data_IF_578838917303
#
_entry.id   IF_578838917303
#
_cell.length_a   1.000
_cell.length_b   1.000
_cell.length_c   1.000
_cell.angle_alpha   90.00
_cell.angle_beta   90.00
_cell.angle_gamma   90.00
#
_symmetry.space_group_name_H-M   'P 1'
#
loop_
_entity.id
_entity.type
_entity.pdbx_description
1 polymer ?
#
# COMPACT_ATOMS: atom_id res chain seq x y z
N UNK A 1 -16.45 7.40 -10.21
CA UNK A 1 -16.07 7.39 -8.92
C UNK A 1 -16.03 9.05 -9.02
N UNK A 2 -17.03 8.96 -7.57
CA UNK A 2 -17.15 10.27 -7.19
C UNK A 2 -15.60 11.07 -6.70
N UNK A 3 -14.81 12.05 -6.64
CA UNK A 3 -14.00 12.52 -6.07
C UNK A 3 -14.06 12.86 -4.88
N UNK A 4 -13.69 12.27 -3.28
CA UNK A 4 -13.79 12.93 -2.33
C UNK A 4 -12.58 14.26 -1.79
N UNK A 5 -12.82 15.83 -1.99
CA UNK A 5 -11.85 16.73 -1.59
C UNK A 5 -11.62 16.06 -0.07
N UNK A 6 -9.88 16.40 0.18
CA UNK A 6 -9.18 16.56 1.48
C UNK A 6 -8.96 18.03 1.73
N UNK A 7 -9.57 18.05 2.99
CA UNK A 7 -8.86 19.03 3.61
C UNK A 7 -7.53 19.47 3.61
N UNK A 8 -6.55 20.19 3.08
CA UNK A 8 -5.45 20.32 3.85
C UNK A 8 -4.99 21.50 4.09
N UNK A 9 -5.80 22.56 5.06
CA UNK A 9 -5.47 23.01 6.70
C UNK A 9 -5.58 21.94 7.55
N UNK A 10 -6.44 20.43 7.59
CA UNK A 10 -6.03 19.78 8.36
C UNK A 10 -4.54 19.36 8.17
N UNK A 11 -4.58 18.63 7.31
CA UNK A 11 -3.15 17.87 7.12
C UNK A 11 -1.77 19.33 7.00
N UNK A 12 -2.15 20.42 6.80
CA UNK A 12 -0.99 21.38 7.16
C UNK A 12 -0.73 21.30 8.94
N UNK A 13 -1.80 20.89 9.89
CA UNK A 13 -1.70 21.14 10.96
C UNK A 13 -0.96 19.89 11.74
N UNK A 14 -1.00 18.87 11.18
CA UNK A 14 0.08 17.97 11.56
C UNK A 14 1.55 17.85 11.42
N UNK A 15 1.91 18.52 10.15
CA UNK A 15 3.13 18.75 9.07
C UNK A 15 3.12 19.95 9.08
N UNK A 16 4.30 20.65 8.48
CA UNK A 16 4.90 22.05 7.87
C UNK A 16 4.56 21.65 6.36
N UNK A 17 5.41 20.74 5.99
CA UNK A 17 5.67 20.25 4.90
C UNK A 17 4.52 19.17 4.23
N UNK A 18 3.84 20.17 4.04
CA UNK A 18 2.49 19.06 3.05
C UNK A 18 2.74 17.91 1.93
N UNK A 19 3.91 18.53 1.35
CA UNK A 19 4.23 17.34 0.38
C UNK A 19 5.19 16.42 1.04
N UNK A 20 5.46 16.21 1.65
CA UNK A 20 6.35 14.86 2.70
C UNK A 20 5.28 14.58 3.12
N UNK A 21 3.89 15.41 4.05
CA UNK A 21 2.94 14.64 4.05
C UNK A 21 2.36 14.10 2.89
N UNK A 22 1.73 14.19 1.89
CA UNK A 22 1.20 13.65 0.79
C UNK A 22 1.92 12.13 0.21
N UNK A 23 3.45 12.26 0.37
CA UNK A 23 4.32 11.37 -0.06
C UNK A 23 4.23 10.16 1.16
N UNK A 24 4.15 10.31 2.21
CA UNK A 24 3.86 9.68 3.49
C UNK A 24 2.46 8.62 2.90
N UNK A 25 1.53 9.65 2.90
CA UNK A 25 0.55 9.02 2.89
C UNK A 25 0.11 8.12 1.74
N UNK A 26 1.23 8.50 0.47
CA UNK A 26 0.85 7.55 -0.97
C UNK A 26 1.47 5.99 -0.96
N UNK A 27 2.42 6.36 0.09
CA UNK A 27 3.91 5.09 0.38
C UNK A 27 2.67 4.25 1.30
N UNK A 28 2.03 4.49 2.46
CA UNK A 28 1.46 3.80 3.41
C UNK A 28 -0.18 3.33 2.25
N UNK A 29 -0.59 4.10 1.28
CA UNK A 29 -1.64 3.41 0.35
C UNK A 29 -1.31 2.22 -0.63
N UNK A 30 -0.05 2.61 -0.96
CA UNK A 30 0.66 1.49 -1.27
C UNK A 30 0.88 -0.06 -0.50
N UNK A 31 1.30 0.10 0.44
CA UNK A 31 1.81 -0.93 1.31
C UNK A 31 0.34 -1.51 1.66
N UNK A 32 -0.93 -0.77 1.75
CA UNK A 32 -2.09 -1.39 1.98
C UNK A 32 -2.55 -1.77 0.82
N UNK A 33 -2.50 -1.70 -0.11
CA UNK A 33 -2.75 -1.66 -1.92
C UNK A 33 -1.85 -3.68 -1.79
N UNK A 34 -0.84 -3.47 -1.18
CA UNK A 34 0.03 -4.56 -1.55
C UNK A 34 -0.45 -5.94 -0.40
N UNK A 35 -0.48 -5.00 0.52
CA UNK A 35 -1.32 -6.20 1.67
C UNK A 35 -2.63 -7.16 0.89
N UNK A 36 -3.47 -6.09 0.31
CA UNK A 36 -5.43 -6.63 0.16
C UNK A 36 -4.97 -7.09 -1.04
N UNK A 37 -4.03 -7.11 -2.09
CA UNK A 37 -3.46 -8.26 -3.47
C UNK A 37 -3.25 -9.21 -3.13
N UNK A 38 -2.44 -9.45 -1.83
CA UNK A 38 -1.84 -10.54 -1.45
C UNK A 38 -2.70 -11.47 -1.19
N UNK A 39 -3.98 -10.50 -0.35
CA UNK A 39 -5.16 -10.94 0.75
C UNK A 39 -6.19 -11.98 -0.20
N UNK A 40 -6.58 -11.33 -1.46
CA UNK A 40 -7.15 -11.62 -2.76
C UNK A 40 -6.22 -12.73 -3.51
N UNK A 41 -5.30 -12.70 -3.68
CA UNK A 41 -4.54 -14.02 -4.03
C UNK A 41 -4.28 -15.01 -3.46
N UNK A 42 -4.44 -14.97 -2.05
CA UNK A 42 -4.82 -16.11 -1.19
C UNK A 42 -6.18 -16.57 -1.38
N UNK A 43 -6.85 -15.45 -1.28
CA UNK A 43 -8.36 -16.50 -1.00
C UNK A 43 -8.76 -17.04 -2.61
N UNK A 44 -8.25 -16.32 -3.53
CA UNK A 44 -8.91 -16.83 -4.99
C UNK A 44 -7.67 -18.02 -5.56
N UNK A 45 -6.98 -18.69 -4.90
CA UNK A 45 -5.76 -19.44 -4.85
C UNK A 45 -6.75 -21.13 -4.94
N UNK A 46 -7.40 -21.32 -3.93
CA UNK A 46 -8.36 -22.92 -4.66
C UNK A 46 -8.64 -22.81 -5.64
N UNK A 47 -10.07 -21.61 -5.83
CA UNK A 47 -10.36 -21.79 -7.20
C UNK A 47 -9.16 -21.20 -8.64
N UNK A 48 -8.51 -20.80 -8.76
CA UNK A 48 -7.22 -21.16 -9.46
C UNK A 48 -6.90 -22.23 -9.54
N UNK A 49 -6.49 -22.88 -8.72
CA UNK A 49 -6.22 -24.43 -8.69
C UNK A 49 -7.18 -25.48 -9.24
N UNK A 50 -8.47 -25.43 -8.72
CA UNK A 50 -9.38 -26.28 -9.38
C UNK A 50 -9.74 -25.72 -11.02
N UNK A 51 -9.48 -24.60 -11.52
CA UNK A 51 -9.63 -24.21 -13.04
C UNK A 51 -8.27 -24.75 -13.78
N UNK A 52 -7.18 -25.06 -12.72
CA UNK A 52 -5.83 -25.39 -13.64
C UNK A 52 -5.95 -26.81 -13.70
N UNK A 53 -6.09 -27.59 -12.39
CA UNK A 53 -6.35 -29.17 -12.40
C UNK A 53 -8.15 -29.51 -12.50
N UNK A 54 -8.80 -29.22 -13.66
CA UNK A 54 -9.70 -29.76 -13.74
C UNK A 54 -10.20 -31.33 -13.72
N UNK A 55 -10.98 -31.73 -12.68
CA UNK A 55 -11.35 -33.19 -12.83
C UNK A 55 -12.36 -33.50 -14.02
N UNK A 56 -12.60 -32.55 -14.93
CA UNK A 56 -13.84 -32.72 -16.04
C UNK A 56 -13.54 -31.40 -17.00
N UNK A 57 -13.85 -31.66 -18.82
CA UNK A 57 -13.14 -30.65 -19.20
C UNK A 57 -14.86 -29.33 -19.06
N UNK A 58 -15.90 -30.07 -18.20
CA UNK A 58 -16.79 -28.94 -17.86
C UNK A 58 -16.75 -28.41 -16.96
N UNK A 59 -15.46 -28.44 -16.12
CA UNK A 59 -15.14 -27.95 -14.68
C UNK A 59 -14.16 -26.65 -14.95
N UNK A 60 -13.68 -26.88 -15.98
CA UNK A 60 -12.41 -26.10 -16.58
C UNK A 60 -12.99 -24.88 -16.96
N UNK A 61 -14.00 -24.98 -17.55
CA UNK A 61 -14.50 -23.06 -17.68
C UNK A 61 -16.11 -23.13 -16.74
N UNK A 62 -15.88 -23.39 -15.14
CA UNK A 62 -16.68 -22.73 -14.45
C UNK A 62 -16.40 -21.95 -13.69
N UNK A 63 -17.12 -20.92 -13.67
CA UNK A 63 -17.40 -19.95 -12.64
C UNK A 63 -17.71 -20.11 -11.72
N UNK A 64 -16.97 -19.92 -10.21
CA UNK A 64 -17.63 -20.19 -9.29
C UNK A 64 -18.59 -19.49 -8.43
N UNK A 65 -19.59 -18.99 -8.04
CA UNK A 65 -20.24 -18.22 -7.64
C UNK A 65 -19.33 -17.58 -6.17
N UNK A 66 -18.72 -18.75 -5.43
CA UNK A 66 -18.16 -18.15 -4.36
C UNK A 66 -16.57 -17.47 -4.71
N UNK A 67 -15.81 -17.35 -6.11
CA UNK A 67 -14.97 -16.47 -6.60
C UNK A 67 -15.67 -15.45 -6.91
N UNK A 68 -16.57 -14.97 -7.48
CA UNK A 68 -17.14 -13.77 -7.98
C UNK A 68 -17.49 -13.00 -6.87
N UNK A 69 -18.40 -13.71 -5.58
CA UNK A 69 -18.80 -13.35 -3.99
C UNK A 69 -17.39 -12.47 -3.58
N UNK A 70 -15.84 -13.00 -3.72
CA UNK A 70 -14.53 -13.16 -3.32
C UNK A 70 -14.43 -11.36 -4.09
N UNK A 71 -14.45 -11.23 -5.33
CA UNK A 71 -13.94 -10.19 -6.18
C UNK A 71 -14.83 -8.91 -5.55
N UNK A 72 -16.11 -8.97 -5.96
CA UNK A 72 -17.34 -8.26 -5.33
C UNK A 72 -17.19 -7.71 -4.22
N UNK A 73 -16.35 -8.40 -3.37
CA UNK A 73 -16.34 -8.10 -1.89
C UNK A 73 -14.88 -7.03 -1.62
N UNK A 74 -14.20 -7.92 -2.56
CA UNK A 74 -12.49 -6.72 -2.35
C UNK A 74 -13.29 -5.45 -3.09
N UNK A 75 -13.86 -5.25 -4.71
CA UNK A 75 -14.35 -4.43 -5.37
C UNK A 75 -14.99 -3.22 -4.18
N UNK A 76 -15.83 -3.78 -3.49
CA UNK A 76 -16.79 -3.10 -2.71
C UNK A 76 -16.08 -2.63 -1.75
N UNK A 77 -14.86 -2.60 -0.82
CA UNK A 77 -13.89 -1.74 -0.26
C UNK A 77 -13.74 -0.33 -0.92
N UNK A 78 -13.72 0.14 0.09
CA UNK A 78 -12.62 1.54 0.32
C UNK A 78 -11.62 2.00 -0.47
N UNK A 79 -11.28 2.37 -1.47
CA UNK A 79 -10.20 2.66 -1.99
C UNK A 79 -8.74 3.00 -0.93
N UNK A 80 -7.94 2.36 -1.24
CA UNK A 80 -6.18 2.19 -0.09
C UNK A 80 -5.70 3.77 -0.16
N UNK A 81 -6.22 4.58 -0.99
CA UNK A 81 -6.00 5.96 -0.82
C UNK A 81 -6.67 7.00 0.20
N UNK A 82 -7.93 6.82 0.51
CA UNK A 82 -8.89 7.37 1.20
C UNK A 82 -8.78 6.65 2.45
N UNK A 83 -8.35 5.17 2.74
CA UNK A 83 -8.44 5.12 4.33
C UNK A 83 -7.03 5.49 4.32
N UNK A 84 -5.82 5.69 4.01
CA UNK A 84 -4.51 5.80 4.06
C UNK A 84 -4.76 7.54 4.56
N UNK A 85 -5.97 8.44 3.83
CA UNK A 85 -6.19 10.04 4.23
C UNK A 85 -6.43 9.36 5.67
N UNK A 86 -7.55 8.85 5.91
CA UNK A 86 -8.10 8.71 6.84
C UNK A 86 -7.53 8.61 8.13
N UNK A 87 -6.59 7.30 8.40
CA UNK A 87 -5.62 6.70 8.93
C UNK A 87 -4.72 7.99 9.33
N UNK A 88 -4.06 8.60 8.36
CA UNK A 88 -3.39 9.73 8.88
C UNK A 88 -4.05 10.87 9.56
N UNK A 89 -5.55 11.15 9.26
CA UNK A 89 -6.31 12.04 10.14
C UNK A 89 -6.45 11.66 11.08
N UNK A 90 -6.72 10.45 11.62
CA UNK A 90 -7.16 10.32 12.70
C UNK A 90 -5.23 9.74 14.04
N UNK A 91 -4.94 9.96 13.37
CA UNK A 91 -3.30 9.72 14.03
C UNK A 91 -2.54 8.32 14.26
N UNK A 92 -3.02 7.74 13.22
CA UNK A 92 -2.97 6.54 13.62
C UNK A 92 -1.05 5.93 13.03
N UNK A 93 -0.72 6.68 12.17
CA UNK A 93 0.22 6.19 11.74
C UNK A 93 1.03 8.10 11.96
N UNK A 94 2.35 8.20 11.87
CA UNK A 94 3.26 8.89 11.12
C UNK A 94 4.47 9.28 10.20
N UNK A 95 5.06 10.20 10.15
CA UNK A 95 6.44 9.87 9.37
C UNK A 95 7.20 11.02 10.07
N UNK A 96 8.91 10.46 9.80
CA UNK A 96 9.73 11.40 10.44
C UNK A 96 10.37 11.41 9.09
N UNK A 97 10.80 12.62 9.18
CA UNK A 97 11.64 13.26 7.82
C UNK A 97 13.16 13.17 8.58
N UNK A 98 13.91 12.11 8.20
CA UNK A 98 15.21 12.01 8.27
C UNK A 98 16.14 13.66 8.09
N UNK A 99 16.89 14.13 9.05
CA UNK A 99 17.28 15.49 9.08
C UNK A 99 18.73 14.98 7.86
N UNK A 100 18.84 15.55 6.69
CA UNK A 100 20.08 16.06 5.69
C UNK A 100 21.36 15.66 6.68
N UNK A 101 21.20 15.79 7.88
CA UNK A 101 22.74 16.11 8.21
C UNK A 101 23.08 14.59 8.37
N UNK A 102 22.91 13.34 8.74
CA UNK A 102 22.79 12.37 9.04
C UNK A 102 23.27 11.18 7.69
N UNK A 103 22.99 11.83 6.61
CA UNK A 103 23.83 11.24 5.57
C UNK A 103 25.03 12.06 5.01
N UNK A 104 25.16 13.24 5.63
CA UNK A 104 26.87 13.60 5.11
C UNK A 104 27.62 12.90 5.94
N UNK A 105 27.23 12.43 7.14
CA UNK A 105 28.56 11.84 8.21
C UNK A 105 29.21 10.52 7.74
N UNK A 106 28.35 9.79 7.25
CA UNK A 106 28.16 8.58 6.29
C UNK A 106 29.12 8.68 5.25
N UNK A 107 28.89 9.54 4.56
CA UNK A 107 29.80 10.01 3.53
C UNK A 107 31.59 10.62 3.54
N UNK A 108 31.39 11.27 4.44
CA UNK A 108 32.55 11.43 4.83
C UNK A 108 33.69 10.78 5.61
N UNK A 109 32.73 9.65 6.34
CA UNK A 109 33.69 8.31 7.27
C UNK A 109 34.01 7.61 6.19
N UNK A 110 33.67 7.39 5.08
CA UNK A 110 34.16 5.98 4.30
C UNK A 110 35.05 6.60 3.00
N UNK A 111 34.78 8.13 2.89
CA UNK A 111 36.10 8.29 2.04
C UNK A 111 37.94 8.38 2.77
N UNK A 112 37.57 8.86 4.57
CA UNK A 112 38.57 8.56 4.79
C UNK A 112 39.19 7.44 5.12
N UNK A 113 38.95 6.28 5.41
CA UNK A 113 39.13 4.40 5.24
C UNK A 113 39.87 3.92 4.42
N UNK A 114 39.82 4.76 2.90
CA UNK A 114 40.59 3.74 2.32
C UNK A 114 42.27 4.33 1.69
N UNK A 115 42.57 5.28 2.36
CA UNK A 115 43.99 5.78 2.27
C UNK A 115 44.89 5.44 3.55
N UNK A 116 45.17 4.21 4.09
CA UNK A 116 46.05 3.92 4.89
C UNK A 116 46.39 1.90 5.02
N UNK A 117 47.09 1.97 4.00
CA UNK A 117 48.48 0.90 4.31
C UNK A 117 48.20 -0.25 2.75
#
# INVERSE_FOLDING_TARGET
>A
MSVTPVDLNKLRASHDNLYATVVAISKRAKMMHEEERAELEEKLLPYKEMIRNPASESESDKVFPEQVAISLEFEAREKTAQRAIDQFLLNTYDYLLQDQGDVNKNRDEEENETDGN
#
